data_IF_547250049413
#
_entry.id   IF_547250049413
#
_cell.length_a   1.000
_cell.length_b   1.000
_cell.length_c   1.000
_cell.angle_alpha   90.00
_cell.angle_beta   90.00
_cell.angle_gamma   90.00
#
_symmetry.space_group_name_H-M   'P 1'
#
loop_
_entity.id
_entity.type
_entity.pdbx_description
1 polymer ?
#
# COMPACT_ATOMS: atom_id res chain seq x y z
N UNK A 1 -9.12 -5.15 -13.81
CA UNK A 1 -10.84 -5.22 -13.59
C UNK A 1 -10.87 -4.93 -11.91
N UNK A 2 -11.14 -3.70 -11.88
CA UNK A 2 -11.75 -2.77 -10.59
C UNK A 2 -12.99 -3.37 -10.30
N UNK A 3 -13.23 -3.51 -9.15
CA UNK A 3 -14.54 -4.18 -8.05
C UNK A 3 -14.86 -2.91 -7.02
N UNK A 4 -16.25 -1.94 -7.36
CA UNK A 4 -16.54 -1.46 -6.44
C UNK A 4 -17.39 -2.05 -5.34
N UNK A 5 -17.33 -2.19 -4.28
CA UNK A 5 -18.20 -2.37 -3.01
C UNK A 5 -18.53 -1.29 -2.18
N UNK A 6 -20.10 -1.28 -1.81
CA UNK A 6 -20.65 -0.63 -0.68
C UNK A 6 -20.52 -1.08 0.36
N UNK A 7 -20.20 -0.38 1.55
CA UNK A 7 -19.83 -1.23 3.02
C UNK A 7 -21.43 -0.91 3.60
N UNK A 8 -21.48 -1.29 4.68
CA UNK A 8 -22.75 -0.96 5.29
C UNK A 8 -22.59 0.83 6.37
N UNK A 9 -21.56 1.05 6.34
CA UNK A 9 -20.98 1.85 6.69
C UNK A 9 -21.08 3.10 6.12
N UNK A 10 -21.60 2.94 4.63
CA UNK A 10 -21.69 3.68 3.58
C UNK A 10 -20.64 4.47 3.31
N UNK A 11 -19.71 3.75 3.12
CA UNK A 11 -18.14 4.02 2.34
C UNK A 11 -18.09 3.33 1.39
N UNK A 12 -17.12 3.59 0.71
CA UNK A 12 -17.13 2.61 -1.20
C UNK A 12 -15.34 2.47 -0.85
N UNK A 13 -15.29 1.09 -1.10
CA UNK A 13 -14.28 0.15 -1.14
C UNK A 13 -14.27 -0.03 -2.50
N UNK A 14 -12.89 0.55 -3.21
CA UNK A 14 -12.62 -0.10 -4.49
C UNK A 14 -11.26 -0.72 -4.44
N UNK A 15 -11.52 -1.95 -5.14
CA UNK A 15 -10.27 -3.04 -5.01
C UNK A 15 -10.20 -3.80 -6.72
N UNK A 16 -8.67 -3.18 -6.89
CA UNK A 16 -8.14 -3.85 -8.26
C UNK A 16 -7.53 -5.06 -8.05
N UNK A 17 -8.27 -5.92 -8.83
CA UNK A 17 -7.32 -7.24 -9.38
C UNK A 17 -6.68 -7.08 -10.67
N UNK A 18 -5.00 -7.53 -10.56
CA UNK A 18 -4.73 -7.88 -12.30
C UNK A 18 -3.86 -8.76 -11.85
N UNK A 19 -4.03 -9.65 -12.85
CA UNK A 19 -2.62 -11.21 -13.28
C UNK A 19 -1.13 -10.40 -12.78
N UNK A 20 -0.19 -10.91 -11.84
CA UNK A 20 0.80 -10.86 -12.29
C UNK A 20 1.26 -9.38 -10.94
N UNK A 21 -0.18 -8.73 -10.67
CA UNK A 21 0.55 -7.78 -9.77
C UNK A 21 -0.47 -8.05 -8.32
N UNK A 22 0.15 -7.31 -7.03
CA UNK A 22 -0.25 -7.18 -6.02
C UNK A 22 -1.79 -6.58 -6.02
N UNK A 23 -2.81 -7.43 -5.48
CA UNK A 23 -4.48 -6.30 -5.31
C UNK A 23 -3.70 -5.50 -4.41
N UNK A 24 -4.88 -4.17 -4.65
CA UNK A 24 -4.61 -3.20 -4.21
C UNK A 24 -6.11 -2.47 -4.05
N UNK A 25 -6.22 -2.05 -2.65
CA UNK A 25 -7.44 -2.07 -1.98
C UNK A 25 -7.66 -0.65 -1.25
N UNK A 26 -8.42 0.38 -1.76
CA UNK A 26 -8.56 1.58 -1.12
C UNK A 26 -10.18 1.71 -0.40
N UNK A 27 -10.02 2.51 0.38
CA UNK A 27 -11.41 2.85 1.16
C UNK A 27 -11.59 4.44 1.23
N UNK A 28 -13.18 4.95 0.68
CA UNK A 28 -13.16 6.21 0.03
C UNK A 28 -14.86 6.51 0.78
N UNK A 29 -15.20 7.81 1.17
CA UNK A 29 -15.82 7.98 1.19
C UNK A 29 -17.35 8.47 0.28
N UNK A 30 -16.82 9.03 -1.03
CA UNK A 30 -17.53 9.22 -1.74
C UNK A 30 -17.18 8.05 -3.04
N UNK A 31 -18.47 7.44 -4.11
CA UNK A 31 -18.44 6.84 -4.78
C UNK A 31 -17.68 7.12 -6.37
N UNK A 32 -17.80 8.64 -6.68
CA UNK A 32 -17.03 8.96 -7.54
C UNK A 32 -15.57 8.92 -7.15
N UNK A 33 -14.99 9.50 -5.92
CA UNK A 33 -13.26 9.51 -5.48
C UNK A 33 -13.30 8.05 -6.01
N UNK A 34 -13.96 7.14 -5.15
CA UNK A 34 -13.19 5.64 -5.59
C UNK A 34 -13.49 5.01 -6.59
N UNK A 35 -14.19 5.46 -7.77
CA UNK A 35 -13.63 5.81 -9.25
C UNK A 35 -13.16 6.16 -9.73
N UNK A 36 -12.56 7.40 -9.55
CA UNK A 36 -11.19 7.95 -10.20
C UNK A 36 -10.35 7.29 -9.85
N UNK A 37 -10.09 7.11 -8.59
CA UNK A 37 -8.63 6.16 -7.98
C UNK A 37 -8.63 5.30 -8.55
N UNK A 38 -9.87 4.79 -8.91
CA UNK A 38 -9.55 3.14 -9.78
C UNK A 38 -9.37 2.86 -10.59
N UNK A 39 -9.39 4.15 -11.49
CA UNK A 39 -9.28 4.13 -12.86
C UNK A 39 -7.52 5.06 -13.24
N UNK A 40 -7.33 5.62 -11.92
CA UNK A 40 -5.49 6.13 -12.44
C UNK A 40 -4.80 5.27 -11.64
N UNK A 41 -5.09 4.01 -11.09
CA UNK A 41 -4.50 3.53 -10.68
C UNK A 41 -4.08 2.19 -11.79
N UNK A 42 -5.31 1.94 -12.37
CA UNK A 42 -5.48 0.68 -13.19
C UNK A 42 -4.79 1.55 -14.22
N UNK A 43 -4.47 2.91 -14.72
CA UNK A 43 -3.90 3.20 -15.60
C UNK A 43 -2.08 3.42 -15.23
N UNK A 44 -1.83 3.56 -14.01
CA UNK A 44 -0.29 3.06 -13.28
C UNK A 44 0.11 2.14 -13.57
N UNK A 45 -0.76 0.72 -13.34
CA UNK A 45 -0.66 -0.22 -13.21
C UNK A 45 -0.30 -1.00 -14.52
N UNK A 46 -0.86 -0.27 -15.65
CA UNK A 46 -0.71 -0.98 -17.26
C UNK A 46 0.38 -0.15 -17.97
N UNK A 47 1.01 1.56 -17.06
CA UNK A 47 2.14 1.86 -17.67
C UNK A 47 3.02 1.48 -17.12
N UNK A 48 3.44 0.12 -15.74
CA UNK A 48 4.25 -0.71 -15.46
C UNK A 48 5.06 0.29 -14.40
N UNK A 49 3.98 1.34 -13.92
CA UNK A 49 4.85 2.61 -12.94
C UNK A 49 3.90 2.67 -11.96
N UNK A 50 3.24 1.58 -11.12
CA UNK A 50 2.27 1.10 -10.28
C UNK A 50 3.49 0.71 -9.14
N UNK A 51 4.12 2.12 -8.08
CA UNK A 51 4.80 1.72 -6.64
C UNK A 51 3.77 1.25 -5.91
N UNK A 52 3.73 -0.03 -5.31
CA UNK A 52 2.80 -0.20 -4.52
C UNK A 52 2.70 0.79 -3.07
N UNK A 53 2.22 2.09 -3.42
CA UNK A 53 2.04 2.85 -2.00
C UNK A 53 1.03 1.69 -1.22
N UNK A 54 0.98 0.92 -0.60
CA UNK A 54 0.64 0.29 0.49
C UNK A 54 0.89 1.48 1.46
N UNK A 55 -0.31 1.80 2.59
CA UNK A 55 -0.05 2.50 3.70
C UNK A 55 1.36 2.14 4.07
N UNK A 56 1.69 3.00 4.60
CA UNK A 56 3.67 2.89 5.24
C UNK A 56 3.65 2.20 6.53
N UNK A 57 2.33 1.14 6.72
CA UNK A 57 1.87 1.00 8.07
C UNK A 57 2.67 -0.34 8.79
N UNK A 58 3.67 -0.85 7.60
CA UNK A 58 4.33 -2.16 8.29
C UNK A 58 5.67 -1.83 8.14
N UNK A 59 6.29 -0.99 8.28
CA UNK A 59 7.32 -0.68 9.46
C UNK A 59 7.20 1.00 10.24
N UNK A 60 6.75 0.18 11.44
CA UNK A 60 6.55 0.90 12.59
C UNK A 60 8.03 1.28 12.76
N UNK A 61 8.04 2.52 13.66
CA UNK A 61 9.54 3.22 13.96
C UNK A 61 10.36 1.72 14.99
N UNK A 62 9.29 1.04 16.06
CA UNK A 62 9.99 -0.09 16.41
C UNK A 62 10.27 -1.11 15.51
N UNK A 63 10.08 -1.61 14.03
CA UNK A 63 10.51 -2.52 13.34
C UNK A 63 11.63 -1.58 12.63
N UNK A 64 11.76 -0.54 12.42
CA UNK A 64 13.08 0.36 12.02
C UNK A 64 14.11 0.22 12.75
N UNK A 65 13.90 0.68 14.08
CA UNK A 65 14.73 0.62 15.19
C UNK A 65 15.31 -1.09 15.83
N UNK A 66 14.66 -2.09 15.88
CA UNK A 66 15.26 -3.19 15.98
C UNK A 66 16.09 -3.87 14.53
N UNK A 67 15.66 -3.82 13.49
CA UNK A 67 16.92 -3.61 12.60
C UNK A 67 18.09 -2.62 12.27
N UNK A 68 17.91 -1.67 13.06
CA UNK A 68 19.03 -0.96 13.12
C UNK A 68 20.22 -1.57 14.47
N UNK A 69 19.44 -2.03 15.75
CA UNK A 69 19.78 -2.69 16.44
C UNK A 69 21.17 -3.84 15.73
N UNK A 70 20.06 -4.62 15.24
CA UNK A 70 20.51 -5.94 14.41
C UNK A 70 21.46 -5.86 13.59
N UNK A 71 21.16 -4.71 12.81
CA UNK A 71 22.29 -4.52 11.43
C UNK A 71 23.34 -3.46 11.86
N UNK A 72 22.85 -2.35 12.80
CA UNK A 72 24.42 -1.07 12.77
C UNK A 72 24.86 -1.67 14.08
N UNK A 73 24.14 -1.38 15.34
CA UNK A 73 24.99 -1.92 16.67
C UNK A 73 26.16 -2.77 16.52
N UNK A 74 26.19 -4.12 16.12
CA UNK A 74 26.96 -4.72 16.28
C UNK A 74 28.54 -4.47 15.04
N UNK A 75 28.25 -3.84 14.17
CA UNK A 75 28.88 -2.99 13.47
C UNK A 75 30.07 -1.48 14.22
N UNK A 76 29.06 -1.23 15.13
CA UNK A 76 29.70 0.24 15.78
C UNK A 76 30.62 -1.02 17.19
N UNK A 77 30.58 -1.65 17.73
CA UNK A 77 30.88 -2.59 18.73
C UNK A 77 31.74 -3.11 18.74
N UNK A 78 32.83 -2.68 17.27
CA UNK A 78 34.12 -3.79 17.28
C UNK A 78 34.90 -3.01 17.43
N UNK A 79 34.54 -2.15 18.29
CA UNK A 79 36.13 -1.88 19.01
C UNK A 79 36.54 -1.56 20.41
N UNK A 80 36.44 -2.20 20.91
CA UNK A 80 36.63 -2.89 22.57
C UNK A 80 36.64 -4.15 22.89
#
# INVERSE_FOLDING_TARGET
>A
MAALTKTPSGTWKATIRRVGWPTAAKTFRTKRDAEDWARRTEDEMVRGVFIQRAPSERTTVASALERYVKEIVPTKRACQ
#
